data_IF_232515624873
#
_entry.id   IF_232515624873
#
_cell.length_a   1.000
_cell.length_b   1.000
_cell.length_c   1.000
_cell.angle_alpha   90.00
_cell.angle_beta   90.00
_cell.angle_gamma   90.00
#
_symmetry.space_group_name_H-M   'P 1'
#
loop_
_entity.id
_entity.type
_entity.pdbx_description
1 polymer ?
#
# COMPACT_ATOMS: atom_id res chain seq x y z
N UNK A 1 53.10 -0.22 19.81
CA UNK A 1 52.53 -1.03 18.48
C UNK A 1 51.23 -1.09 18.63
N UNK A 2 50.30 -1.02 18.28
CA UNK A 2 48.92 -1.68 18.34
C UNK A 2 48.70 -3.30 17.95
N UNK A 3 48.24 -4.34 18.44
CA UNK A 3 48.47 -5.37 17.98
C UNK A 3 47.00 -6.12 17.20
N UNK A 4 46.90 -5.42 16.15
CA UNK A 4 46.00 -5.33 14.89
C UNK A 4 45.41 -6.58 14.74
N UNK A 5 46.20 -7.91 14.59
CA UNK A 5 45.73 -9.12 14.67
C UNK A 5 45.38 -9.54 15.87
N UNK A 6 45.34 -9.13 16.92
CA UNK A 6 45.21 -9.39 18.09
C UNK A 6 43.86 -8.81 18.56
N UNK A 7 43.44 -7.54 18.11
CA UNK A 7 42.43 -7.07 18.43
C UNK A 7 41.04 -7.55 17.22
N UNK A 8 41.55 -7.92 16.15
CA UNK A 8 41.06 -8.41 15.03
C UNK A 8 40.25 -10.05 15.42
N UNK A 9 41.12 -10.54 16.10
CA UNK A 9 40.62 -11.65 16.68
C UNK A 9 39.60 -11.71 17.66
N UNK A 10 40.18 -10.85 19.09
CA UNK A 10 38.96 -10.56 19.89
C UNK A 10 37.91 -10.41 19.90
N UNK A 11 37.92 -9.28 18.39
CA UNK A 11 36.70 -8.72 18.06
C UNK A 11 35.33 -10.59 17.35
N UNK A 12 36.59 -10.36 16.48
CA UNK A 12 35.84 -11.93 15.85
C UNK A 12 35.24 -12.89 17.00
N UNK A 13 36.13 -13.33 18.12
CA UNK A 13 35.65 -14.50 19.30
C UNK A 13 34.09 -13.88 20.18
N UNK A 14 34.57 -12.15 20.06
CA UNK A 14 33.10 -11.49 20.55
C UNK A 14 32.18 -11.77 19.64
N UNK A 15 32.03 -11.36 18.57
CA UNK A 15 31.00 -11.90 17.52
C UNK A 15 30.36 -12.76 17.30
N UNK A 16 31.42 -14.31 17.25
CA UNK A 16 30.76 -15.42 17.64
C UNK A 16 30.17 -15.50 18.91
N UNK A 17 30.41 -15.01 20.04
CA UNK A 17 29.82 -15.53 21.11
C UNK A 17 28.18 -14.68 21.04
N UNK A 18 28.66 -13.41 20.18
CA UNK A 18 27.11 -12.48 20.01
C UNK A 18 26.03 -13.02 19.49
N UNK A 19 26.71 -13.59 18.46
CA UNK A 19 26.01 -13.99 16.96
C UNK A 19 26.38 -15.58 16.87
N UNK A 20 26.13 -16.70 17.73
CA UNK A 20 26.67 -17.85 17.36
C UNK A 20 26.23 -18.76 16.29
N UNK A 21 24.71 -18.01 15.60
CA UNK A 21 24.43 -18.84 14.96
C UNK A 21 24.31 -18.45 13.35
N UNK A 22 24.56 -16.72 13.77
CA UNK A 22 24.38 -15.98 12.39
C UNK A 22 25.26 -15.58 11.73
N UNK A 23 27.35 -16.12 12.63
CA UNK A 23 28.01 -15.68 12.11
C UNK A 23 28.45 -16.27 11.22
N UNK A 24 29.24 -16.76 9.81
CA UNK A 24 30.01 -18.10 9.38
C UNK A 24 31.36 -17.17 8.87
N UNK A 25 32.64 -17.55 9.57
CA UNK A 25 33.75 -17.44 9.46
C UNK A 25 34.93 -18.29 8.30
N UNK A 26 34.65 -17.48 6.63
CA UNK A 26 35.29 -18.54 5.89
C UNK A 26 36.58 -18.89 5.96
N UNK A 27 37.71 -17.47 6.22
CA UNK A 27 39.48 -17.61 5.93
C UNK A 27 39.48 -16.58 7.26
N UNK A 28 40.70 -17.39 7.35
CA UNK A 28 41.66 -16.60 8.56
C UNK A 28 42.84 -16.37 8.82
N UNK A 29 43.34 -16.45 7.05
CA UNK A 29 44.82 -16.10 6.90
C UNK A 29 44.82 -16.02 5.30
N UNK A 30 45.01 -15.21 4.67
CA UNK A 30 46.23 -14.41 5.30
C UNK A 30 45.06 -13.29 5.89
N UNK A 31 44.05 -12.76 5.83
CA UNK A 31 42.78 -11.95 6.17
C UNK A 31 41.91 -12.74 6.57
N UNK A 32 41.41 -12.05 7.90
CA UNK A 32 40.11 -12.56 8.15
C UNK A 32 38.90 -11.90 7.26
N UNK A 33 37.95 -13.38 6.92
CA UNK A 33 36.79 -13.15 6.02
C UNK A 33 35.60 -13.96 6.27
N UNK A 34 34.69 -13.04 6.82
CA UNK A 34 33.61 -14.19 7.40
C UNK A 34 31.76 -13.02 7.07
N UNK A 35 30.89 -13.80 6.98
CA UNK A 35 29.51 -13.53 6.82
C UNK A 35 29.14 -13.37 8.06
N UNK A 36 28.38 -12.02 8.41
CA UNK A 36 27.03 -12.49 9.29
C UNK A 36 25.49 -11.76 8.84
N UNK A 37 24.81 -13.01 8.91
CA UNK A 37 23.12 -12.83 8.44
C UNK A 37 22.57 -12.06 9.76
N UNK A 38 21.83 -10.86 9.13
CA UNK A 38 21.51 -9.52 9.66
C UNK A 38 19.76 -9.66 9.74
N UNK A 39 19.10 -10.06 10.99
CA UNK A 39 17.66 -10.08 10.61
C UNK A 39 17.52 -8.67 11.76
N UNK A 40 16.14 -7.92 11.14
CA UNK A 40 15.27 -6.82 12.17
C UNK A 40 15.10 -7.42 13.41
N UNK A 41 15.37 -6.51 14.10
CA UNK A 41 14.92 -6.52 15.94
C UNK A 41 13.12 -6.28 15.82
N UNK A 42 12.91 -7.62 16.55
CA UNK A 42 11.54 -7.65 17.49
C UNK A 42 10.14 -8.10 16.40
N UNK A 43 10.85 -9.10 15.65
CA UNK A 43 9.62 -9.56 14.43
C UNK A 43 9.99 -11.21 15.00
N UNK A 44 9.04 -11.74 16.00
CA UNK A 44 8.90 -13.17 15.73
C UNK A 44 8.02 -14.02 14.53
N UNK A 45 9.19 -14.70 13.91
CA UNK A 45 8.88 -15.65 12.66
C UNK A 45 7.78 -15.58 11.97
N UNK A 46 7.29 -14.32 11.03
CA UNK A 46 6.44 -14.16 10.26
C UNK A 46 7.27 -14.37 8.65
N UNK A 47 6.56 -15.07 7.76
CA UNK A 47 7.01 -15.44 6.66
C UNK A 47 7.78 -14.01 5.74
N UNK A 48 8.32 -13.08 6.34
CA UNK A 48 8.54 -12.20 5.17
C UNK A 48 9.57 -11.27 5.92
N UNK A 49 9.81 -11.84 7.20
CA UNK A 49 11.28 -11.15 7.75
C UNK A 49 12.05 -10.63 6.74
N UNK A 50 12.53 -9.33 6.40
CA UNK A 50 13.74 -9.05 5.47
C UNK A 50 14.77 -9.54 6.54
N UNK A 51 16.09 -9.93 5.58
CA UNK A 51 17.20 -10.55 5.92
C UNK A 51 18.17 -10.16 5.22
N UNK A 52 19.30 -9.75 5.59
CA UNK A 52 20.67 -9.46 4.76
C UNK A 52 21.92 -9.92 5.31
N UNK A 53 22.52 -10.76 4.30
CA UNK A 53 23.80 -11.39 4.68
C UNK A 53 24.97 -10.41 3.87
N UNK A 54 26.11 -10.20 4.83
CA UNK A 54 27.08 -9.01 4.75
C UNK A 54 28.23 -9.81 4.88
N UNK A 55 29.00 -9.73 4.05
CA UNK A 55 30.06 -9.94 4.27
C UNK A 55 31.19 -9.27 4.33
N UNK A 56 32.30 -9.33 5.48
CA UNK A 56 32.77 -8.33 5.86
C UNK A 56 34.37 -9.07 5.78
N UNK A 57 35.70 -8.40 4.78
CA UNK A 57 37.00 -8.77 4.99
C UNK A 57 37.92 -7.36 5.71
N UNK A 58 38.36 -8.13 6.42
CA UNK A 58 39.19 -7.39 7.40
C UNK A 58 40.82 -7.15 6.82
N UNK A 59 41.29 -6.05 6.64
CA UNK A 59 42.72 -5.63 6.10
C UNK A 59 43.50 -5.63 7.55
N UNK A 60 44.92 -5.88 7.17
CA UNK A 60 46.21 -6.05 7.78
C UNK A 60 45.80 -4.67 8.89
N UNK A 61 45.28 -3.38 8.40
CA UNK A 61 45.33 -2.29 8.92
C UNK A 61 44.17 -1.74 9.72
N UNK A 62 43.00 -2.92 10.00
CA UNK A 62 41.57 -2.90 10.37
C UNK A 62 42.22 -3.21 12.19
N UNK A 63 41.90 -2.18 12.44
CA UNK A 63 40.50 -1.07 12.75
C UNK A 63 41.09 0.54 12.44
N UNK A 64 42.39 0.60 11.94
CA UNK A 64 42.30 2.22 11.44
C UNK A 64 41.69 2.26 10.05
N UNK A 65 41.57 1.21 9.52
CA UNK A 65 41.17 0.86 7.90
C UNK A 65 39.30 0.65 8.44
N UNK A 66 38.31 1.04 7.23
CA UNK A 66 37.27 0.66 6.81
C UNK A 66 37.61 -0.72 6.22
N UNK A 67 37.00 -1.88 6.74
CA UNK A 67 36.87 -3.28 6.43
C UNK A 67 35.80 -2.66 4.89
N UNK A 68 36.62 -4.34 4.24
CA UNK A 68 35.51 -4.27 3.05
C UNK A 68 34.27 -4.98 3.04
N UNK A 69 33.30 -4.33 3.04
CA UNK A 69 31.79 -4.43 3.25
C UNK A 69 31.10 -5.07 2.27
N UNK A 70 30.51 -6.24 1.77
CA UNK A 70 29.40 -6.46 0.37
C UNK A 70 28.26 -6.87 1.03
N UNK A 71 26.95 -7.12 0.27
CA UNK A 71 26.10 -7.89 0.94
C UNK A 71 26.01 -8.85 -0.26
N UNK A 72 25.61 -10.03 0.24
CA UNK A 72 26.07 -11.23 -0.87
C UNK A 72 25.01 -11.64 -0.81
N UNK A 73 23.40 -11.59 -0.41
CA UNK A 73 22.61 -12.03 -0.17
C UNK A 73 21.56 -11.44 0.23
N UNK A 74 20.22 -11.05 -0.06
CA UNK A 74 19.31 -10.15 0.42
C UNK A 74 18.01 -10.73 -0.03
N UNK A 75 16.79 -10.63 1.08
CA UNK A 75 15.76 -11.48 1.27
C UNK A 75 14.84 -10.01 1.57
N UNK A 76 13.29 -10.41 0.66
CA UNK A 76 12.64 -8.70 0.81
C UNK A 76 12.70 -7.46 1.06
N UNK A 77 14.10 -7.56 0.08
CA UNK A 77 14.79 -5.89 -0.12
C UNK A 77 14.92 -5.66 -1.77
N UNK A 78 14.62 -4.87 -2.69
CA UNK A 78 14.62 -3.94 -3.50
C UNK A 78 16.61 -3.45 -3.85
N UNK A 79 17.18 -3.44 -4.84
CA UNK A 79 17.96 -2.60 -4.63
C UNK A 79 18.64 -1.52 -4.58
N UNK A 80 17.30 -0.88 -4.34
CA UNK A 80 17.47 0.40 -3.91
C UNK A 80 17.64 0.71 -2.29
N UNK A 81 16.74 -0.09 -1.75
CA UNK A 81 16.93 -0.11 -0.38
C UNK A 81 18.55 -0.71 0.13
N UNK A 82 19.03 -1.71 -0.89
CA UNK A 82 20.11 -1.96 -0.15
C UNK A 82 21.68 -1.25 -0.78
N UNK A 83 21.23 -0.60 -1.62
CA UNK A 83 22.13 1.03 -1.73
C UNK A 83 21.98 1.82 -0.62
N UNK A 84 20.85 2.25 -0.25
CA UNK A 84 20.60 2.71 1.22
C UNK A 84 21.41 2.23 2.28
N UNK A 85 21.24 0.72 2.22
CA UNK A 85 21.86 0.13 3.71
C UNK A 85 23.52 0.66 3.23
N UNK A 86 23.70 -0.04 2.07
CA UNK A 86 25.43 -0.01 1.94
C UNK A 86 25.51 1.48 2.03
N UNK A 87 24.96 2.87 1.69
CA UNK A 87 25.60 3.88 2.34
C UNK A 87 25.80 4.24 3.28
N UNK A 88 24.44 3.93 4.37
CA UNK A 88 24.87 4.19 5.76
C UNK A 88 25.45 3.30 6.88
N UNK A 89 25.92 2.30 6.21
CA UNK A 89 27.14 0.80 6.54
C UNK A 89 28.28 1.57 6.73
N UNK A 90 28.78 2.51 5.00
CA UNK A 90 30.20 3.15 5.00
C UNK A 90 30.22 4.53 5.81
N UNK A 91 28.49 5.23 5.84
CA UNK A 91 28.73 6.55 7.02
C UNK A 91 29.26 5.76 8.45
N UNK A 92 28.50 5.12 8.78
CA UNK A 92 28.66 4.86 10.09
C UNK A 92 30.25 4.24 10.36
N UNK A 93 30.91 3.09 9.14
CA UNK A 93 32.34 2.96 9.13
C UNK A 93 33.36 4.10 9.34
N UNK A 94 32.75 5.19 8.67
CA UNK A 94 34.03 6.00 8.89
C UNK A 94 34.06 7.23 10.03
N UNK A 95 32.80 6.69 10.57
CA UNK A 95 32.47 7.30 11.62
C UNK A 95 33.20 7.01 12.96
N UNK A 96 33.37 5.52 12.88
CA UNK A 96 34.53 4.45 13.72
C UNK A 96 35.40 4.36 13.62
N UNK A 97 36.01 4.92 12.75
CA UNK A 97 37.37 4.54 12.36
C UNK A 97 38.30 4.94 13.27
N UNK A 98 39.35 3.90 13.95
CA UNK A 98 40.15 3.74 14.89
C UNK A 98 39.66 3.18 15.98
N UNK A 99 38.75 2.52 16.04
CA UNK A 99 38.22 1.29 16.88
C UNK A 99 37.60 -0.39 15.58
N UNK A 100 37.67 -0.74 16.95
CA UNK A 100 36.46 -2.40 16.40
C UNK A 100 34.95 -1.78 16.12
N UNK A 101 34.47 -1.95 14.71
CA UNK A 101 33.52 -1.19 14.07
C UNK A 101 32.17 -2.57 13.71
N UNK A 102 32.84 -3.73 13.34
CA UNK A 102 31.93 -4.57 13.08
C UNK A 102 30.54 -4.58 13.58
N UNK A 103 30.51 -5.06 15.05
CA UNK A 103 29.18 -4.67 15.84
C UNK A 103 28.14 -3.55 16.03
N UNK A 104 29.17 -2.12 15.45
CA UNK A 104 27.93 -1.18 15.49
C UNK A 104 27.46 -0.86 14.45
N UNK A 105 28.07 -1.33 13.12
CA UNK A 105 27.76 -1.40 11.48
C UNK A 105 27.19 -2.74 11.73
N UNK A 106 26.93 -3.63 12.26
CA UNK A 106 25.84 -4.94 12.23
C UNK A 106 24.29 -4.12 12.77
N UNK A 107 24.60 -3.53 14.32
CA UNK A 107 23.65 -3.20 15.06
C UNK A 107 22.87 -2.21 14.17
N UNK A 108 23.71 -1.12 13.09
CA UNK A 108 23.40 -0.22 12.60
C UNK A 108 22.02 -0.45 11.58
N UNK A 109 22.49 -1.71 10.46
CA UNK A 109 22.03 -2.20 9.70
C UNK A 109 20.78 -3.00 10.08
N UNK A 110 20.41 -3.43 11.51
CA UNK A 110 19.77 -4.08 12.09
C UNK A 110 18.31 -3.10 12.50
N UNK A 111 19.19 -1.70 12.66
CA UNK A 111 18.05 -0.66 12.89
C UNK A 111 17.52 -0.14 11.38
N UNK A 112 18.17 -0.17 10.56
CA UNK A 112 18.19 0.43 9.56
C UNK A 112 17.47 -0.71 8.59
N UNK A 113 17.20 -2.07 8.82
CA UNK A 113 16.42 -2.74 7.99
C UNK A 113 15.25 -2.68 8.75
N UNK A 114 14.76 -2.35 10.13
CA UNK A 114 13.45 -2.21 11.09
C UNK A 114 12.89 -1.05 10.24
N UNK A 115 13.07 0.35 10.61
CA UNK A 115 12.90 1.36 9.77
C UNK A 115 12.39 1.13 8.37
N UNK A 116 12.94 0.60 7.41
CA UNK A 116 12.80 0.04 6.03
C UNK A 116 10.97 -0.66 5.96
N UNK A 117 11.08 -1.45 6.75
CA UNK A 117 10.20 -2.20 6.47
C UNK A 117 8.98 -1.36 7.44
N UNK A 118 9.13 -0.64 8.35
CA UNK A 118 8.13 0.14 9.12
C UNK A 118 7.59 1.39 7.67
N UNK A 119 8.70 1.84 7.48
CA UNK A 119 8.28 2.81 6.29
C UNK A 119 7.42 1.92 5.22
N UNK A 120 7.74 0.95 4.29
CA UNK A 120 7.48 0.31 3.62
C UNK A 120 5.78 -0.50 3.70
N UNK A 121 5.74 -0.78 5.15
CA UNK A 121 4.26 -0.63 5.51
C UNK A 121 3.39 0.35 5.59
N UNK A 122 4.04 1.60 5.91
CA UNK A 122 3.26 2.41 6.76
C UNK A 122 2.76 3.21 4.91
N UNK A 123 3.41 3.12 3.74
CA UNK A 123 3.33 3.32 2.75
C UNK A 123 2.30 2.81 2.16
N UNK A 124 1.91 1.29 2.14
CA UNK A 124 1.31 0.41 2.06
C UNK A 124 -0.26 0.81 2.04
N UNK A 125 0.04 1.33 3.86
CA UNK A 125 -1.64 1.36 5.06
C UNK A 125 -2.27 2.84 4.07
N UNK A 126 -1.34 3.56 4.10
CA UNK A 126 -1.86 4.70 3.05
C UNK A 126 -1.80 4.57 1.81
N UNK A 127 -1.59 4.24 0.86
CA UNK A 127 -2.03 3.60 -0.42
C UNK A 127 -3.33 3.06 -0.56
N UNK A 128 -3.54 2.15 0.47
CA UNK A 128 -4.68 0.93 0.42
C UNK A 128 -6.08 1.83 0.98
N UNK A 129 -5.69 2.88 2.06
CA UNK A 129 -6.33 4.05 2.68
C UNK A 129 -6.72 5.29 1.66
N UNK A 130 -6.33 5.41 0.52
CA UNK A 130 -6.37 6.27 -0.22
C UNK A 130 -7.09 5.90 -1.28
N UNK A 131 -6.79 4.39 -1.90
CA UNK A 131 -7.56 3.40 -3.07
C UNK A 131 -8.93 3.25 -2.24
N UNK A 132 -9.39 3.38 -0.95
CA UNK A 132 -10.65 2.84 -0.28
C UNK A 132 -11.35 4.13 -0.53
N UNK A 133 -10.80 5.06 -0.23
CA UNK A 133 -11.28 6.61 -0.49
C UNK A 133 -11.92 7.23 -1.73
N UNK A 134 -10.91 6.67 -2.62
CA UNK A 134 -11.97 7.08 -4.24
C UNK A 134 -12.24 5.99 -4.38
N UNK A 135 -12.44 5.15 -4.32
CA UNK A 135 -13.59 4.29 -4.30
C UNK A 135 -14.66 4.43 -3.39
N UNK A 136 -15.10 4.51 -2.18
CA UNK A 136 -16.35 5.38 -1.23
C UNK A 136 -16.77 7.06 -2.07
N UNK A 137 -15.86 7.78 -2.43
CA UNK A 137 -16.05 9.12 -3.51
C UNK A 137 -16.78 8.42 -4.38
N UNK A 138 -16.00 7.56 -5.77
CA UNK A 138 -17.33 7.25 -6.71
C UNK A 138 -18.10 6.46 -6.38
N UNK A 139 -18.31 5.75 -5.62
CA UNK A 139 -19.61 5.43 -4.98
C UNK A 139 -20.61 6.51 -4.40
N UNK A 140 -20.48 7.58 -3.80
CA UNK A 140 -20.83 8.54 -3.36
C UNK A 140 -21.43 9.66 -4.42
N UNK A 141 -20.98 9.60 -5.31
CA UNK A 141 -21.00 10.52 -6.66
C UNK A 141 -21.74 9.74 -7.68
N UNK A 142 -21.63 8.41 -7.53
CA UNK A 142 -22.92 7.32 -8.13
C UNK A 142 -24.16 7.45 -7.53
N UNK A 143 -24.26 7.77 -6.18
CA UNK A 143 -25.51 7.27 -5.36
C UNK A 143 -26.21 8.83 -5.18
N UNK A 144 -25.40 10.07 -5.44
CA UNK A 144 -26.02 11.37 -5.43
C UNK A 144 -26.31 11.28 -6.92
N UNK A 145 -27.71 11.00 -7.01
CA UNK A 145 -28.07 10.82 -8.44
C UNK A 145 -28.52 12.12 -8.90
N UNK A 146 -28.31 12.79 -10.39
CA UNK A 146 -29.30 14.01 -10.87
C UNK A 146 -30.64 14.36 -9.85
N UNK A 147 -30.12 15.11 -8.97
CA UNK A 147 -31.38 15.82 -8.03
C UNK A 147 -32.81 16.37 -9.57
N UNK A 148 -33.45 16.17 -9.40
CA UNK A 148 -35.05 16.22 -9.83
C UNK A 148 -35.11 17.42 -9.96
N UNK A 149 -34.14 18.52 -10.25
CA UNK A 149 -34.90 20.06 -10.17
C UNK A 149 -35.65 20.29 -11.37
N UNK A 150 -36.61 21.46 -11.25
CA UNK A 150 -37.41 22.07 -12.29
C UNK A 150 -37.25 22.08 -13.79
N UNK A 151 -35.71 22.68 -13.77
CA UNK A 151 -35.17 22.50 -15.00
C UNK A 151 -34.85 21.55 -15.54
N UNK A 152 -34.25 20.49 -14.91
CA UNK A 152 -34.00 19.26 -14.51
C UNK A 152 -34.95 18.22 -15.59
N UNK A 153 -36.05 18.63 -14.59
CA UNK A 153 -36.94 17.43 -15.53
C UNK A 153 -37.83 18.57 -16.77
N UNK A 154 -37.76 19.73 -16.83
CA UNK A 154 -38.22 20.21 -18.00
C UNK A 154 -37.20 19.97 -19.47
N UNK A 155 -35.56 19.56 -19.04
CA UNK A 155 -35.05 19.28 -19.88
C UNK A 155 -35.05 17.79 -20.48
N UNK A 156 -35.54 17.10 -19.39
CA UNK A 156 -35.60 15.48 -19.47
C UNK A 156 -37.03 15.68 -20.34
N UNK A 157 -38.34 16.47 -20.10
CA UNK A 157 -39.62 15.97 -20.27
C UNK A 157 -39.41 16.22 -22.19
N UNK A 158 -38.71 17.69 -22.19
CA UNK A 158 -38.51 17.88 -23.82
C UNK A 158 -37.82 16.52 -24.41
N UNK A 159 -36.57 16.26 -24.33
CA UNK A 159 -36.17 14.97 -24.63
C UNK A 159 -37.22 13.89 -24.92
N UNK A 160 -37.87 13.41 -23.99
CA UNK A 160 -38.87 12.42 -23.87
C UNK A 160 -40.09 12.42 -25.22
N UNK A 161 -40.70 13.84 -24.64
CA UNK A 161 -41.50 14.43 -25.48
C UNK A 161 -40.94 14.06 -26.97
N UNK A 162 -40.33 14.35 -27.53
CA UNK A 162 -39.46 14.15 -28.67
C UNK A 162 -39.26 12.72 -28.90
N UNK A 163 -38.45 11.88 -27.80
CA UNK A 163 -38.31 10.59 -28.27
C UNK A 163 -39.78 9.81 -28.66
N UNK A 164 -40.80 10.38 -27.90
CA UNK A 164 -42.08 9.38 -28.13
C UNK A 164 -42.61 10.12 -29.63
N UNK A 165 -42.11 11.05 -29.82
CA UNK A 165 -42.43 11.62 -31.29
C UNK A 165 -42.38 10.62 -32.46
N UNK A 166 -40.61 10.60 -32.25
CA UNK A 166 -40.38 9.62 -32.89
C UNK A 166 -40.31 8.25 -33.23
N UNK A 167 -40.87 7.85 -31.33
CA UNK A 167 -41.29 6.20 -31.27
C UNK A 167 -42.49 6.40 -32.11
N UNK A 168 -43.61 7.10 -32.03
CA UNK A 168 -44.89 7.00 -32.61
C UNK A 168 -44.89 7.43 -34.29
N UNK A 169 -43.78 7.45 -34.98
CA UNK A 169 -43.48 7.58 -36.21
C UNK A 169 -42.76 6.45 -36.81
N UNK A 170 -42.03 5.46 -35.91
CA UNK A 170 -41.51 3.87 -36.05
C UNK A 170 -42.56 2.94 -35.75
N UNK A 171 -43.36 3.22 -34.79
CA UNK A 171 -44.31 2.05 -34.48
C UNK A 171 -45.33 1.38 -35.48
N UNK A 172 -45.47 2.46 -36.12
CA UNK A 172 -46.07 2.19 -37.74
C UNK A 172 -45.94 1.28 -38.34
N UNK A 173 -44.55 0.52 -38.05
CA UNK A 173 -43.84 -0.44 -38.96
C UNK A 173 -43.33 -1.60 -38.25
N UNK A 174 -43.12 -1.99 -37.06
CA UNK A 174 -42.39 -2.17 -36.33
C UNK A 174 -43.07 -3.51 -35.15
N UNK A 175 -44.81 -3.82 -35.33
CA UNK A 175 -45.53 -4.00 -34.06
C UNK A 175 -45.27 -5.50 -33.97
N UNK A 176 -44.81 -6.40 -34.18
CA UNK A 176 -44.85 -7.74 -33.88
C UNK A 176 -44.05 -8.69 -33.26
N UNK A 177 -43.21 -7.88 -32.63
CA UNK A 177 -42.10 -8.54 -31.88
C UNK A 177 -40.92 -7.97 -30.40
N UNK A 178 -41.86 -7.25 -29.72
CA UNK A 178 -41.16 -6.63 -28.45
C UNK A 178 -41.86 -7.53 -27.24
N UNK A 179 -40.73 -8.04 -26.94
CA UNK A 179 -40.95 -8.96 -25.50
C UNK A 179 -41.13 -7.51 -24.14
N UNK A 180 -42.32 -8.20 -23.47
CA UNK A 180 -42.79 -7.28 -22.39
C UNK A 180 -41.70 -6.81 -21.47
N UNK A 181 -41.74 -5.48 -20.69
CA UNK A 181 -40.77 -5.58 -19.84
C UNK A 181 -40.40 -6.22 -18.33
N UNK A 182 -41.37 -7.30 -17.79
CA UNK A 182 -41.14 -8.44 -17.20
C UNK A 182 -40.10 -9.47 -17.71
N UNK A 183 -40.61 -9.75 -19.24
CA UNK A 183 -39.25 -10.97 -19.75
C UNK A 183 -37.75 -10.08 -19.76
N UNK A 184 -37.60 -9.21 -20.29
CA UNK A 184 -36.45 -8.04 -20.51
C UNK A 184 -36.18 -7.96 -19.07
N UNK A 185 -36.49 -7.98 -18.29
CA UNK A 185 -35.98 -7.61 -16.75
C UNK A 185 -35.61 -8.79 -16.28
N UNK A 186 -36.42 -10.42 -16.29
CA UNK A 186 -35.33 -11.58 -16.02
C UNK A 186 -35.00 -12.17 -17.02
N UNK A 187 -34.52 -11.51 -18.36
CA UNK A 187 -33.12 -11.77 -19.19
C UNK A 187 -31.84 -10.83 -18.59
N UNK A 188 -32.02 -9.73 -18.05
CA UNK A 188 -30.74 -9.07 -17.35
C UNK A 188 -30.47 -9.42 -16.04
N UNK A 189 -30.07 -10.35 -15.85
CA UNK A 189 -29.73 -10.89 -13.89
C UNK A 189 -28.89 -10.01 -13.33
N UNK A 190 -28.36 -8.92 -13.65
CA UNK A 190 -26.92 -7.99 -13.60
C UNK A 190 -27.86 -7.19 -12.87
N UNK A 191 -28.94 -6.43 -13.12
CA UNK A 191 -29.60 -5.72 -11.92
C UNK A 191 -29.88 -6.32 -10.55
N UNK A 192 -30.30 -7.49 -10.56
CA UNK A 192 -30.94 -8.65 -9.61
C UNK A 192 -29.37 -8.63 -8.36
N UNK A 193 -28.13 -8.85 -9.06
CA UNK A 193 -27.15 -8.92 -8.24
C UNK A 193 -26.49 -7.76 -8.05
N UNK A 194 -26.72 -6.49 -8.26
CA UNK A 194 -26.02 -4.95 -8.22
C UNK A 194 -27.45 -5.07 -6.57
N UNK A 195 -28.07 -5.15 -6.69
CA UNK A 195 -29.53 -4.90 -5.55
C UNK A 195 -29.06 -5.84 -4.34
N UNK A 196 -28.95 -7.47 -4.92
CA UNK A 196 -28.80 -7.64 -3.74
C UNK A 196 -27.87 -7.79 -2.85
N UNK A 197 -26.33 -7.51 -3.62
CA UNK A 197 -25.52 -6.74 -2.76
C UNK A 197 -25.34 -5.47 -1.83
N UNK A 198 -25.94 -4.98 -2.44
CA UNK A 198 -26.38 -3.63 -1.34
C UNK A 198 -27.41 -4.23 -0.11
N UNK A 199 -28.48 -5.14 -0.43
CA UNK A 199 -29.07 -5.64 0.61
C UNK A 199 -28.12 -6.58 1.63
N UNK A 200 -27.10 -7.48 1.39
CA UNK A 200 -26.45 -8.25 1.85
C UNK A 200 -25.37 -7.42 3.02
N UNK A 201 -24.80 -6.01 2.95
CA UNK A 201 -23.94 -5.72 3.98
C UNK A 201 -25.53 -4.62 4.95
N UNK A 202 -25.53 -5.73 5.95
CA UNK A 202 -25.99 -5.62 7.36
C UNK A 202 -27.62 -5.03 7.13
N UNK A 203 -28.00 -5.03 7.71
CA UNK A 203 -29.55 -4.62 8.12
C UNK A 203 -29.70 -3.10 8.70
N UNK A 204 -28.78 -2.12 7.85
CA UNK A 204 -29.01 -1.01 8.34
C UNK A 204 -29.71 -0.12 7.65
N UNK A 205 -30.69 0.63 8.44
CA UNK A 205 -31.74 1.35 8.21
C UNK A 205 -31.15 2.38 7.38
N UNK A 206 -31.56 2.37 6.24
CA UNK A 206 -30.75 3.55 5.39
C UNK A 206 -31.49 5.23 5.62
N UNK A 207 -30.13 5.54 6.15
CA UNK A 207 -31.10 6.77 6.95
C UNK A 207 -31.00 7.63 5.57
N UNK A 208 -32.35 8.23 5.56
CA UNK A 208 -32.77 9.17 4.51
C UNK A 208 -32.26 10.72 4.75
N UNK A 209 -31.31 10.87 4.57
CA UNK A 209 -30.55 12.23 4.54
C UNK A 209 -31.18 13.29 4.11
N UNK A 210 -32.07 14.13 5.18
CA UNK A 210 -32.85 15.03 4.84
C UNK A 210 -32.65 16.36 4.18
N UNK A 211 -30.86 16.29 4.15
CA UNK A 211 -30.76 17.51 3.11
C UNK A 211 -30.92 17.46 2.02
N UNK A 212 -31.22 16.08 1.21
CA UNK A 212 -31.38 15.81 -0.40
C UNK A 212 -32.61 16.48 -0.59
N UNK A 213 -33.73 16.78 0.44
CA UNK A 213 -35.18 17.09 -0.41
C UNK A 213 -35.17 19.03 -0.29
N UNK A 214 -35.52 19.10 -0.60
CA UNK A 214 -36.09 20.73 -1.04
C UNK A 214 -37.22 20.75 0.01
N UNK A 215 -37.27 21.80 0.79
CA UNK A 215 -38.44 21.78 1.76
C UNK A 215 -39.09 22.60 1.15
N UNK A 216 -40.58 21.93 1.43
CA UNK A 216 -42.00 22.22 0.31
C UNK A 216 -42.13 23.47 0.25
N UNK A 217 -41.97 24.57 1.39
CA UNK A 217 -42.28 25.82 1.51
C UNK A 217 -41.11 26.93 0.27
N UNK A 218 -40.27 26.25 -0.39
CA UNK A 218 -39.32 26.61 -1.53
C UNK A 218 -40.56 26.61 -2.88
N UNK A 219 -41.80 25.70 -2.63
CA UNK A 219 -42.09 25.56 -4.16
C UNK A 219 -43.12 26.66 -4.33
N UNK A 220 -43.26 27.57 -3.63
CA UNK A 220 -44.30 28.90 -4.04
C UNK A 220 -45.61 28.40 -3.92
N UNK A 221 -46.17 27.64 -3.79
CA UNK A 221 -47.60 26.76 -3.97
C UNK A 221 -48.46 27.48 -3.01
N UNK A 222 -48.43 28.98 -2.95
CA UNK A 222 -49.36 29.61 -2.07
C UNK A 222 -50.09 31.03 -2.51
N UNK A 223 -50.18 30.84 -3.89
CA UNK A 223 -50.74 31.87 -4.35
C UNK A 223 -51.26 30.99 -6.34
N UNK A 224 -52.31 30.39 -5.67
CA UNK A 224 -53.79 30.82 -6.29
C UNK A 224 -54.77 29.21 -6.35
N UNK A 225 -55.00 29.86 -5.28
CA UNK A 225 -56.70 29.01 -4.88
C UNK A 225 -57.43 30.24 -4.72
N UNK A 226 -57.67 31.22 -5.37
CA UNK A 226 -58.70 32.15 -5.62
C UNK A 226 -59.83 32.51 -6.94
N UNK A 227 -60.67 31.19 -7.04
CA UNK A 227 -61.54 31.24 -7.44
C UNK A 227 -62.86 30.00 -7.77
#
# INVERSE_FOLDING_TARGET
MTNYKEEQKDEIEALEAIYPNEIKVLETDPNYVFVIEVAPQGMEETDELAMVTIQFSLDDTYPDTIPVMEITESVYLDDAKLDEILEHMNTVAQENVGMVMVFTIVSAVQEKISDIIEQTKLQREEEQLRKQKEHEEKEQRIFEGTRVTVETFLAWKTKFDAEMKDFKKNDITLSSSKLTGKELFLQDSSMIVSDMQFLQGESEAVEVDESLFQEIDDFGLDEELQD
#
